data_IF_593710112480
#
_entry.id   IF_593710112480
#
_cell.length_a   1.000
_cell.length_b   1.000
_cell.length_c   1.000
_cell.angle_alpha   90.00
_cell.angle_beta   90.00
_cell.angle_gamma   90.00
#
_symmetry.space_group_name_H-M   'P 1'
#
loop_
_entity.id
_entity.type
_entity.pdbx_description
1 polymer ?
#
# COMPACT_ATOMS: atom_id res chain seq x y z
N UNK A 1 64.85 -18.35 4.59
CA UNK A 1 64.33 -19.61 3.30
C UNK A 1 62.84 -19.27 3.57
N UNK A 2 62.29 -17.99 2.52
CA UNK A 2 61.11 -17.52 2.26
C UNK A 2 60.65 -18.18 1.18
N UNK A 3 59.89 -19.20 0.78
CA UNK A 3 58.85 -19.47 0.10
C UNK A 3 58.04 -18.40 -0.89
N UNK A 4 58.11 -18.20 -1.96
CA UNK A 4 57.21 -16.94 -3.21
C UNK A 4 56.63 -17.52 -3.92
N UNK A 5 55.68 -18.45 -3.57
CA UNK A 5 54.02 -18.73 -4.27
C UNK A 5 53.92 -17.82 -5.39
N UNK A 6 54.14 -17.89 -6.81
CA UNK A 6 53.56 -17.57 -7.74
C UNK A 6 52.10 -18.02 -8.29
N UNK A 7 50.86 -17.14 -8.07
CA UNK A 7 49.74 -17.48 -8.83
C UNK A 7 49.89 -17.17 -10.07
N UNK A 8 50.07 -18.91 -11.30
CA UNK A 8 49.59 -18.17 -12.66
C UNK A 8 48.46 -18.10 -13.26
N UNK A 9 48.33 -17.05 -13.42
CA UNK A 9 46.69 -16.30 -14.01
C UNK A 9 46.62 -17.88 -15.17
N UNK A 10 45.22 -17.63 -15.65
CA UNK A 10 44.85 -18.78 -16.90
C UNK A 10 45.20 -17.94 -17.95
N UNK A 11 45.18 -18.94 -19.18
CA UNK A 11 45.25 -18.79 -20.22
C UNK A 11 44.46 -17.84 -21.05
N UNK A 12 44.91 -17.26 -22.19
CA UNK A 12 43.83 -16.48 -23.00
C UNK A 12 43.20 -17.80 -24.06
N UNK A 13 42.06 -17.80 -24.27
CA UNK A 13 41.31 -18.43 -25.24
C UNK A 13 42.24 -18.51 -26.76
N UNK A 14 42.26 -19.47 -26.99
CA UNK A 14 42.15 -20.45 -28.47
C UNK A 14 41.60 -20.15 -29.56
N UNK A 15 42.09 -19.78 -30.36
CA UNK A 15 41.43 -19.53 -32.07
C UNK A 15 39.96 -20.34 -32.51
N UNK A 16 39.51 -21.47 -31.69
CA UNK A 16 38.13 -22.26 -32.47
C UNK A 16 37.07 -21.93 -31.97
N UNK A 17 36.85 -20.22 -31.33
CA UNK A 17 35.35 -19.79 -31.68
C UNK A 17 35.09 -19.38 -32.50
N UNK A 18 36.10 -18.84 -33.19
CA UNK A 18 36.26 -17.31 -34.59
C UNK A 18 35.67 -18.69 -35.50
N UNK A 19 36.06 -19.80 -35.77
CA UNK A 19 36.02 -20.38 -37.15
C UNK A 19 34.35 -21.00 -36.84
N UNK A 20 34.01 -21.52 -35.54
CA UNK A 20 32.53 -21.83 -35.51
C UNK A 20 31.31 -20.79 -35.53
N UNK A 21 31.95 -19.50 -35.67
CA UNK A 21 30.78 -18.57 -35.81
C UNK A 21 30.38 -17.92 -37.25
N UNK A 22 32.05 -18.08 -37.82
CA UNK A 22 32.24 -17.98 -39.39
C UNK A 22 31.34 -19.03 -40.17
N UNK A 23 31.10 -20.25 -39.67
CA UNK A 23 30.53 -21.28 -40.85
C UNK A 23 28.52 -21.44 -40.33
N UNK A 24 28.80 -20.76 -39.12
CA UNK A 24 26.95 -20.63 -38.72
C UNK A 24 26.46 -19.37 -39.63
N UNK A 25 27.39 -18.59 -40.05
CA UNK A 25 26.94 -17.60 -40.68
C UNK A 25 26.52 -17.27 -42.06
N UNK A 26 27.73 -18.40 -42.61
CA UNK A 26 27.41 -18.77 -44.03
C UNK A 26 25.92 -19.30 -44.47
N UNK A 27 25.94 -20.42 -43.30
CA UNK A 27 24.63 -21.64 -43.65
C UNK A 27 23.64 -20.79 -43.31
N UNK A 28 23.34 -19.83 -42.53
CA UNK A 28 22.08 -19.31 -41.99
C UNK A 28 22.17 -18.23 -43.48
N UNK A 29 23.34 -17.24 -44.32
CA UNK A 29 23.20 -16.63 -45.34
C UNK A 29 22.67 -17.21 -46.43
N UNK A 30 23.15 -18.55 -46.19
CA UNK A 30 22.52 -19.62 -47.73
C UNK A 30 20.80 -19.96 -47.81
N UNK A 31 20.51 -19.78 -46.17
CA UNK A 31 19.15 -20.30 -45.87
C UNK A 31 17.98 -18.94 -46.47
N UNK A 32 18.45 -17.82 -45.76
CA UNK A 32 17.85 -16.95 -45.90
C UNK A 32 17.88 -16.79 -47.07
N UNK A 33 18.67 -16.12 -47.92
CA UNK A 33 18.84 -16.22 -49.74
C UNK A 33 17.97 -16.77 -50.40
N UNK A 34 17.73 -18.36 -50.29
CA UNK A 34 16.76 -19.31 -50.88
C UNK A 34 15.26 -19.50 -50.30
N UNK A 35 15.13 -18.31 -49.05
CA UNK A 35 13.89 -18.47 -48.52
C UNK A 35 12.81 -17.16 -48.93
N UNK A 36 14.44 -15.76 -49.32
CA UNK A 36 13.12 -14.96 -49.82
C UNK A 36 13.41 -15.23 -51.51
N UNK A 37 13.91 -15.58 -52.02
CA UNK A 37 13.66 -16.28 -53.48
C UNK A 37 12.31 -17.09 -54.11
N UNK A 38 11.74 -17.73 -52.47
CA UNK A 38 10.99 -18.69 -52.41
C UNK A 38 9.33 -18.23 -51.95
N UNK A 39 9.87 -16.58 -51.87
CA UNK A 39 8.49 -16.05 -51.12
C UNK A 39 7.51 -15.01 -52.56
N UNK A 40 8.19 -14.80 -53.43
CA UNK A 40 7.10 -13.94 -54.61
C UNK A 40 5.97 -14.32 -55.35
N UNK A 41 5.40 -14.72 -54.63
CA UNK A 41 3.91 -15.27 -55.21
C UNK A 41 3.24 -16.14 -54.03
N UNK A 42 2.55 -16.44 -52.62
CA UNK A 42 1.80 -16.55 -52.45
C UNK A 42 1.37 -16.27 -50.56
N UNK A 43 0.47 -15.63 -50.25
CA UNK A 43 0.18 -15.54 -48.75
C UNK A 43 -0.58 -16.70 -48.11
N UNK A 44 0.33 -17.25 -47.26
CA UNK A 44 -0.42 -18.11 -45.80
C UNK A 44 0.30 -18.00 -44.48
N UNK A 45 -0.31 -17.63 -43.24
CA UNK A 45 -0.01 -18.12 -42.06
C UNK A 45 -0.77 -18.96 -41.55
N UNK A 46 0.14 -20.11 -41.38
CA UNK A 46 -0.40 -21.19 -40.31
C UNK A 46 0.07 -21.24 -39.43
N UNK A 47 0.39 -21.02 -37.98
CA UNK A 47 1.37 -20.76 -36.87
C UNK A 47 0.78 -22.42 -36.18
N UNK A 48 1.60 -23.55 -36.09
CA UNK A 48 1.54 -24.50 -35.27
C UNK A 48 2.99 -24.93 -34.84
N UNK A 49 3.42 -25.11 -33.28
CA UNK A 49 4.25 -25.29 -32.87
C UNK A 49 5.07 -26.90 -33.08
N UNK A 50 6.20 -27.29 -33.45
CA UNK A 50 6.85 -28.67 -33.05
C UNK A 50 8.00 -28.81 -31.75
N UNK A 51 7.56 -29.22 -30.95
CA UNK A 51 8.51 -29.92 -29.90
C UNK A 51 9.38 -30.76 -30.54
N UNK A 52 10.35 -30.48 -30.53
CA UNK A 52 11.35 -32.03 -30.45
C UNK A 52 12.66 -32.26 -29.61
N UNK A 53 12.99 -31.95 -28.60
CA UNK A 53 13.88 -33.42 -28.00
C UNK A 53 15.52 -33.46 -28.17
N UNK A 54 16.29 -33.09 -27.50
CA UNK A 54 17.36 -34.02 -27.09
C UNK A 54 17.90 -33.64 -25.95
N UNK A 55 18.36 -34.53 -25.34
CA UNK A 55 19.00 -34.50 -24.11
C UNK A 55 20.43 -35.10 -24.52
N UNK A 56 21.21 -34.76 -23.43
CA UNK A 56 23.00 -35.97 -23.46
C UNK A 56 23.68 -35.18 -22.49
N UNK A 57 23.77 -35.13 -21.14
CA UNK A 57 24.69 -34.81 -20.45
C UNK A 57 25.10 -35.52 -19.45
N UNK A 58 26.56 -36.31 -20.16
CA UNK A 58 27.37 -36.97 -19.72
C UNK A 58 27.89 -36.36 -18.24
N UNK A 59 28.20 -37.32 -17.19
CA UNK A 59 28.78 -36.57 -15.87
C UNK A 59 30.12 -37.21 -15.99
N UNK A 60 30.98 -36.58 -15.50
CA UNK A 60 32.55 -36.40 -15.01
C UNK A 60 32.63 -36.52 -13.40
N UNK A 61 32.54 -37.78 -12.56
CA UNK A 61 33.12 -37.49 -11.03
C UNK A 61 34.41 -37.29 -11.13
N UNK A 62 35.36 -36.43 -10.66
CA UNK A 62 36.34 -36.28 -9.96
C UNK A 62 35.93 -36.38 -8.36
N UNK A 63 37.16 -37.24 -8.00
CA UNK A 63 37.23 -36.95 -6.25
C UNK A 63 38.71 -36.79 -5.95
N UNK A 64 38.37 -35.31 -5.30
CA UNK A 64 39.66 -35.12 -4.99
C UNK A 64 39.48 -35.37 -3.43
N UNK A 65 40.52 -35.92 -3.00
CA UNK A 65 41.24 -35.51 -1.98
C UNK A 65 41.90 -35.38 -0.77
N UNK A 66 41.26 -34.51 0.11
CA UNK A 66 42.01 -33.51 1.21
C UNK A 66 41.34 -32.82 2.09
N UNK A 67 40.19 -33.30 2.71
CA UNK A 67 40.30 -32.27 4.26
C UNK A 67 39.54 -33.64 5.27
N UNK A 68 40.28 -33.13 6.61
CA UNK A 68 40.10 -33.90 7.69
C UNK A 68 39.43 -33.63 8.58
N UNK A 69 38.95 -34.16 10.04
CA UNK A 69 37.52 -34.23 10.53
C UNK A 69 37.04 -33.47 11.61
N UNK A 70 35.44 -32.91 11.49
CA UNK A 70 35.31 -32.58 12.48
C UNK A 70 33.73 -33.51 13.42
N UNK A 71 34.49 -34.09 14.22
CA UNK A 71 33.27 -34.50 15.45
C UNK A 71 32.24 -34.71 15.57
N UNK A 72 31.56 -35.70 14.86
CA UNK A 72 30.10 -36.71 15.22
C UNK A 72 30.01 -36.78 16.90
N UNK A 73 28.92 -35.88 17.64
CA UNK A 73 28.69 -36.47 19.03
C UNK A 73 27.48 -37.64 18.75
N UNK A 74 27.50 -38.60 18.71
CA UNK A 74 26.74 -40.25 19.08
C UNK A 74 25.70 -39.39 20.15
N UNK A 75 24.07 -39.74 20.18
CA UNK A 75 23.58 -39.52 20.90
C UNK A 75 22.99 -41.06 21.06
N UNK A 76 22.69 -41.46 22.31
CA UNK A 76 22.70 -42.77 22.82
C UNK A 76 20.51 -42.68 22.96
N UNK A 77 20.03 -43.73 22.80
CA UNK A 77 18.81 -44.13 22.73
C UNK A 77 18.59 -44.59 24.14
N UNK A 78 17.33 -43.65 24.56
CA UNK A 78 17.49 -43.69 26.41
C UNK A 78 15.99 -43.72 26.53
N UNK A 79 15.54 -45.05 27.01
CA UNK A 79 14.16 -44.72 27.21
C UNK A 79 14.04 -44.43 28.50
N UNK A 80 12.46 -43.27 28.93
CA UNK A 80 12.29 -42.93 29.85
C UNK A 80 10.91 -42.71 29.77
N UNK A 81 10.15 -43.78 30.78
CA UNK A 81 8.57 -43.60 30.97
C UNK A 81 8.26 -42.01 31.19
N UNK A 82 7.32 -41.12 31.32
CA UNK A 82 6.89 -40.02 31.64
C UNK A 82 5.26 -40.46 31.99
N UNK A 83 5.03 -39.90 33.16
CA UNK A 83 3.73 -40.33 33.51
C UNK A 83 2.71 -39.22 33.25
N UNK A 84 1.48 -39.42 32.52
CA UNK A 84 0.18 -38.75 32.82
C UNK A 84 0.71 -37.17 33.07
N UNK A 85 0.00 -36.22 32.52
CA UNK A 85 -0.84 -34.96 32.61
C UNK A 85 -2.20 -34.62 32.51
N UNK A 86 -2.63 -34.14 33.28
CA UNK A 86 -3.84 -34.29 33.53
C UNK A 86 -4.45 -32.72 32.80
N UNK A 87 -5.67 -33.11 31.79
CA UNK A 87 -5.98 -32.53 30.59
C UNK A 87 -7.04 -31.28 31.83
N UNK A 88 -6.44 -30.61 31.11
CA UNK A 88 -7.44 -28.98 31.74
C UNK A 88 -8.39 -28.74 30.92
N UNK A 89 -9.80 -28.82 30.54
CA UNK A 89 -10.50 -28.53 29.42
C UNK A 89 -10.77 -27.02 29.39
N UNK A 90 -10.73 -26.34 28.43
CA UNK A 90 -10.98 -25.02 28.08
C UNK A 90 -12.14 -24.82 27.79
N UNK A 91 -13.11 -24.03 28.74
CA UNK A 91 -14.31 -23.70 28.59
C UNK A 91 -14.56 -22.73 27.76
N UNK A 92 -15.35 -23.04 26.33
CA UNK A 92 -16.06 -21.60 25.71
C UNK A 92 -17.14 -21.20 26.04
N UNK A 93 -16.81 -19.99 26.05
CA UNK A 93 -18.05 -19.41 26.54
C UNK A 93 -18.56 -18.59 25.49
N UNK A 94 -19.62 -19.09 25.10
CA UNK A 94 -20.63 -18.45 23.89
C UNK A 94 -20.92 -16.92 23.96
N UNK A 95 -20.88 -16.21 23.49
CA UNK A 95 -21.10 -14.82 23.31
C UNK A 95 -22.15 -14.77 22.06
N UNK A 96 -23.68 -14.80 22.56
CA UNK A 96 -24.78 -14.77 21.04
C UNK A 96 -24.46 -13.01 20.98
N UNK A 97 -23.79 -12.59 20.15
CA UNK A 97 -23.76 -11.45 19.02
C UNK A 97 -25.14 -11.19 18.76
N UNK A 98 -26.17 -10.70 18.99
CA UNK A 98 -27.62 -9.83 18.93
C UNK A 98 -27.09 -8.92 17.64
N UNK A 99 -27.46 -9.26 16.64
CA UNK A 99 -27.77 -8.48 15.40
C UNK A 99 -28.36 -6.94 15.30
N UNK A 100 -27.96 -5.97 15.19
CA UNK A 100 -28.95 -4.78 15.21
C UNK A 100 -29.98 -4.70 14.40
N UNK A 101 -30.98 -4.61 14.60
CA UNK A 101 -32.07 -4.18 13.29
C UNK A 101 -31.97 -2.72 12.71
N UNK A 102 -31.96 -2.54 11.34
CA UNK A 102 -31.96 -1.30 10.02
C UNK A 102 -32.33 -0.15 10.89
N UNK A 103 -31.58 0.59 11.28
CA UNK A 103 -31.71 1.99 10.89
C UNK A 103 -31.56 2.80 9.65
N UNK A 104 -33.03 3.08 9.01
CA UNK A 104 -32.29 3.78 7.53
C UNK A 104 -31.68 4.57 8.05
N UNK A 105 -30.48 5.12 7.32
CA UNK A 105 -29.95 6.31 7.32
C UNK A 105 -30.49 7.65 6.79
N UNK A 106 -31.19 8.23 8.07
CA UNK A 106 -31.58 9.16 7.72
C UNK A 106 -31.08 10.43 6.76
N UNK A 107 -30.23 10.43 6.64
CA UNK A 107 -29.36 11.19 5.72
C UNK A 107 -28.48 10.17 4.02
N UNK A 108 -28.97 9.36 3.56
CA UNK A 108 -29.07 8.48 2.44
C UNK A 108 -29.99 8.73 1.29
N UNK A 109 -29.04 8.68 0.32
CA UNK A 109 -30.22 8.35 -1.02
C UNK A 109 -29.47 6.99 -1.44
N UNK A 110 -30.17 6.56 -2.51
CA UNK A 110 -29.72 4.84 -3.07
C UNK A 110 -30.31 5.13 -4.65
N UNK A 111 -29.56 4.10 -5.30
CA UNK A 111 -29.95 3.99 -6.89
C UNK A 111 -29.72 2.37 -7.12
N UNK A 112 -30.66 2.31 -8.53
CA UNK A 112 -30.33 0.73 -9.01
C UNK A 112 -30.56 0.80 -10.64
N UNK A 113 -29.98 0.21 -11.21
CA UNK A 113 -30.52 -0.37 -12.98
C UNK A 113 -29.73 -1.22 -13.19
N UNK A 114 -30.05 -1.23 -14.52
CA UNK A 114 -29.08 -2.27 -15.75
C UNK A 114 -28.43 -1.57 -16.08
N UNK A 115 -27.11 -2.42 -16.74
CA UNK A 115 -26.31 -2.10 -17.58
C UNK A 115 -26.59 -0.93 -18.59
N UNK A 116 -25.97 0.22 -18.84
CA UNK A 116 -26.40 1.05 -19.42
C UNK A 116 -27.35 2.19 -19.45
N UNK A 117 -28.11 2.10 -18.03
CA UNK A 117 -28.75 3.03 -17.30
C UNK A 117 -27.90 4.23 -16.75
N UNK A 118 -28.37 5.21 -16.95
CA UNK A 118 -28.10 6.23 -16.22
C UNK A 118 -28.80 6.76 -15.47
N UNK A 119 -28.47 6.91 -13.71
CA UNK A 119 -28.74 7.75 -12.60
C UNK A 119 -28.86 9.21 -13.38
N UNK A 120 -29.53 9.98 -12.38
CA UNK A 120 -29.20 11.24 -11.91
C UNK A 120 -30.04 11.82 -10.41
N UNK A 121 -28.96 11.79 -9.47
CA UNK A 121 -29.60 12.20 -8.09
C UNK A 121 -29.42 13.87 -7.97
N UNK A 122 -30.00 14.09 -7.11
CA UNK A 122 -30.11 15.56 -6.29
C UNK A 122 -30.07 15.35 -4.63
N UNK A 123 -29.15 16.05 -4.50
CA UNK A 123 -29.01 16.43 -3.16
C UNK A 123 -30.08 17.30 -2.13
N UNK A 124 -30.81 17.24 -0.94
CA UNK A 124 -31.83 17.51 -0.86
C UNK A 124 -31.29 19.10 -0.85
N UNK A 125 -32.15 20.30 -0.35
CA UNK A 125 -31.90 21.45 -0.72
C UNK A 125 -30.82 22.47 0.36
N UNK A 126 -29.85 22.55 -0.05
CA UNK A 126 -28.51 22.85 0.72
C UNK A 126 -27.78 22.44 1.15
N UNK A 127 -27.92 21.11 0.54
CA UNK A 127 -26.81 19.74 0.76
C UNK A 127 -26.23 19.64 -0.40
N UNK A 128 -25.17 18.66 -0.15
CA UNK A 128 -24.40 18.06 -1.56
C UNK A 128 -24.12 16.58 -0.81
N UNK A 129 -23.27 16.09 -1.95
CA UNK A 129 -23.73 14.86 -1.39
C UNK A 129 -22.06 14.51 -0.51
N UNK A 130 -21.90 13.71 0.56
CA UNK A 130 -20.72 14.00 1.26
C UNK A 130 -19.79 12.95 1.60
N UNK A 131 -20.65 11.61 1.32
CA UNK A 131 -19.60 10.40 1.09
C UNK A 131 -20.37 8.98 0.18
N UNK A 132 -20.05 8.63 -0.15
CA UNK A 132 -20.55 7.15 -1.00
C UNK A 132 -20.22 6.04 0.36
N UNK A 133 -21.57 5.85 0.36
CA UNK A 133 -21.51 4.41 1.48
C UNK A 133 -21.49 3.25 0.85
N UNK A 134 -22.32 3.04 -0.38
CA UNK A 134 -21.82 1.79 -1.43
C UNK A 134 -21.69 2.30 -3.15
N UNK A 135 -21.53 1.35 -3.35
CA UNK A 135 -21.33 1.53 -4.71
C UNK A 135 -20.66 0.23 -5.82
N UNK A 136 -21.48 -0.80 -6.26
CA UNK A 136 -21.30 -1.70 -7.36
C UNK A 136 -21.37 -1.83 -8.88
N UNK A 137 -20.90 -1.21 -9.59
CA UNK A 137 -21.47 -1.62 -11.32
C UNK A 137 -20.93 -3.79 -11.41
N UNK A 138 -21.40 -4.70 -11.77
CA UNK A 138 -21.41 -5.69 -12.06
C UNK A 138 -22.86 -6.92 -11.23
N UNK A 139 -22.83 -7.75 -9.84
CA UNK A 139 -23.65 -8.18 -9.71
C UNK A 139 -24.25 -7.48 -8.09
N UNK A 140 -24.50 -7.04 -8.09
CA UNK A 140 -25.16 -6.35 -6.55
C UNK A 140 -25.98 -6.61 -5.86
N UNK A 141 -26.22 -7.41 -5.09
CA UNK A 141 -27.77 -8.10 -4.22
C UNK A 141 -28.13 -7.24 -3.20
N UNK A 142 -29.29 -7.68 -2.58
CA UNK A 142 -29.96 -6.12 -1.59
C UNK A 142 -31.00 -5.92 -2.22
N UNK A 143 -31.76 -4.92 -1.50
CA UNK A 143 -32.61 -3.84 -1.85
C UNK A 143 -32.69 -2.52 -0.61
N UNK A 144 -33.27 -1.48 -0.96
CA UNK A 144 -33.82 -0.53 -0.32
C UNK A 144 -32.56 0.23 0.38
N UNK A 145 -31.52 0.41 -0.27
CA UNK A 145 -30.28 0.92 0.24
C UNK A 145 -29.16 -0.11 1.16
N UNK A 146 -30.00 -1.06 1.54
CA UNK A 146 -28.76 -2.39 1.92
C UNK A 146 -28.27 -3.60 0.98
N UNK A 147 -27.51 -2.64 0.34
CA UNK A 147 -26.95 -3.62 -0.81
C UNK A 147 -25.63 -3.91 0.08
N UNK A 148 -25.52 -5.46 -1.42
CA UNK A 148 -24.15 -6.17 -0.89
C UNK A 148 -23.57 -6.24 -2.14
N UNK A 149 -22.12 -6.26 -2.09
CA UNK A 149 -21.68 -6.86 -3.43
C UNK A 149 -21.83 -7.93 -3.89
N UNK A 150 -21.66 -8.05 -5.39
CA UNK A 150 -22.07 -9.49 -5.76
C UNK A 150 -20.68 -10.31 -6.14
N UNK A 151 -20.83 -11.35 -6.36
CA UNK A 151 -19.76 -12.25 -7.15
C UNK A 151 -18.72 -11.72 -8.46
N UNK A 152 -19.59 -11.03 -9.05
CA UNK A 152 -18.99 -9.65 -9.98
C UNK A 152 -19.46 -8.40 -9.83
N UNK A 153 -18.03 -7.44 -9.94
CA UNK A 153 -17.73 -6.36 -9.21
C UNK A 153 -16.38 -5.66 -10.04
N UNK A 154 -17.02 -4.57 -10.76
CA UNK A 154 -15.84 -3.39 -10.90
C UNK A 154 -15.46 -2.77 -10.03
N UNK A 155 -13.96 -2.97 -9.24
CA UNK A 155 -13.03 -3.10 -8.52
C UNK A 155 -13.10 -1.17 -8.20
N UNK A 156 -13.11 -0.30 -9.44
CA UNK A 156 -13.29 0.84 -9.68
C UNK A 156 -14.71 1.70 -9.43
N UNK A 157 -15.38 0.60 -9.35
CA UNK A 157 -16.95 1.16 -9.04
C UNK A 157 -17.14 2.79 -8.07
N UNK A 158 -16.77 2.28 -6.91
CA UNK A 158 -16.35 3.41 -5.67
C UNK A 158 -15.94 4.54 -6.09
N UNK A 159 -14.85 4.29 -7.03
CA UNK A 159 -14.00 5.59 -6.81
C UNK A 159 -14.37 6.49 -8.54
N UNK A 160 -15.16 5.95 -9.59
CA UNK A 160 -15.89 6.37 -9.98
C UNK A 160 -17.60 7.13 -9.60
N UNK A 161 -17.77 6.66 -9.05
CA UNK A 161 -19.10 7.07 -8.30
C UNK A 161 -19.05 8.24 -7.24
N UNK A 162 -17.37 7.98 -6.02
CA UNK A 162 -16.94 9.33 -5.82
C UNK A 162 -16.46 10.71 -6.44
N UNK A 163 -15.81 10.30 -7.52
CA UNK A 163 -15.50 11.32 -8.47
C UNK A 163 -17.17 12.62 -9.16
N UNK A 164 -17.64 11.71 -9.19
CA UNK A 164 -19.19 11.93 -9.81
C UNK A 164 -19.94 12.81 -9.21
N UNK A 165 -20.26 12.29 -8.07
CA UNK A 165 -21.47 12.76 -6.69
C UNK A 165 -20.32 13.78 -5.41
N UNK A 166 -19.59 13.14 -5.02
CA UNK A 166 -19.17 14.03 -3.48
C UNK A 166 -18.55 14.96 -4.02
N UNK A 167 -18.94 15.92 -3.10
CA UNK A 167 -19.05 17.52 -3.34
C UNK A 167 -19.81 18.42 -4.06
N UNK A 168 -20.59 17.74 -5.28
CA UNK A 168 -21.86 17.89 -5.62
C UNK A 168 -23.31 18.35 -4.77
N UNK A 169 -24.30 18.69 -5.52
CA UNK A 169 -25.67 19.05 -5.23
C UNK A 169 -26.37 18.21 -6.47
N UNK A 170 -25.99 17.86 -7.15
CA UNK A 170 -26.50 17.23 -8.64
C UNK A 170 -25.31 16.39 -9.58
N UNK A 171 -25.15 15.30 -9.35
CA UNK A 171 -24.73 14.44 -10.03
C UNK A 171 -25.35 13.11 -11.31
N UNK A 172 -24.81 12.90 -12.62
CA UNK A 172 -25.00 12.09 -13.17
C UNK A 172 -24.17 10.90 -13.92
N UNK A 173 -24.23 9.82 -13.47
CA UNK A 173 -23.37 8.72 -13.65
C UNK A 173 -24.74 7.73 -14.90
N UNK A 174 -23.98 7.22 -15.67
CA UNK A 174 -24.11 6.32 -16.94
C UNK A 174 -23.00 4.94 -16.43
N UNK A 175 -23.89 3.44 -15.73
CA UNK A 175 -23.29 2.68 -15.63
C UNK A 175 -23.03 1.37 -16.79
N UNK A 176 -22.19 1.87 -17.54
CA UNK A 176 -21.92 0.79 -18.81
C UNK A 176 -20.63 0.52 -18.72
N UNK A 177 -20.05 -0.27 -19.85
CA UNK A 177 -18.57 -0.66 -19.64
C UNK A 177 -17.20 0.21 -20.20
N UNK A 178 -18.01 1.32 -20.78
CA UNK A 178 -17.09 2.20 -21.12
C UNK A 178 -16.32 2.97 -19.79
N UNK A 179 -17.07 3.26 -19.04
CA UNK A 179 -16.78 3.83 -18.14
C UNK A 179 -16.06 3.24 -16.92
N UNK A 180 -17.09 1.66 -16.31
CA UNK A 180 -16.42 1.35 -15.20
C UNK A 180 -15.65 -0.28 -16.21
N UNK A 181 -15.62 -0.59 -17.00
CA UNK A 181 -15.12 -1.66 -17.92
C UNK A 181 -16.25 -3.15 -17.78
N UNK A 182 -15.80 -4.11 -18.32
CA UNK A 182 -16.52 -5.47 -18.50
C UNK A 182 -16.24 -5.85 -17.18
N UNK A 183 -16.05 -6.11 -16.02
CA UNK A 183 -15.40 -6.82 -14.80
C UNK A 183 -16.26 -8.29 -14.98
N UNK A 184 -17.27 -8.77 -15.71
CA UNK A 184 -18.42 -9.87 -15.73
C UNK A 184 -18.33 -10.87 -17.15
N UNK A 185 -17.27 -9.82 -18.14
CA UNK A 185 -17.74 -10.93 -19.29
C UNK A 185 -18.71 -10.93 -20.20
N UNK A 186 -19.58 -12.07 -20.32
CA UNK A 186 -20.42 -12.45 -20.54
C UNK A 186 -21.31 -12.39 -19.41
N UNK A 187 -21.55 -12.05 -18.78
CA UNK A 187 -22.69 -11.78 -17.32
C UNK A 187 -23.24 -10.68 -17.23
N UNK A 188 -24.84 -10.35 -17.68
CA UNK A 188 -25.12 -8.85 -17.52
C UNK A 188 -24.97 -8.75 -16.17
N UNK A 189 -24.58 -7.27 -16.53
CA UNK A 189 -24.08 -5.99 -15.16
C UNK A 189 -25.42 -5.77 -14.71
N UNK A 190 -25.93 -4.85 -13.37
CA UNK A 190 -26.42 -3.99 -12.62
C UNK A 190 -26.11 -3.23 -11.98
N UNK A 191 -26.47 -2.11 -11.25
CA UNK A 191 -25.44 -1.73 -10.61
C UNK A 191 -26.29 -1.13 -9.03
N UNK A 192 -25.70 -0.61 -8.13
CA UNK A 192 -26.11 0.02 -7.12
C UNK A 192 -25.50 0.20 -6.38
N UNK A 193 -25.87 2.12 -6.10
CA UNK A 193 -25.21 3.09 -5.21
C UNK A 193 -26.10 3.38 -3.88
N UNK A 194 -25.37 3.63 -2.99
CA UNK A 194 -26.32 4.90 -1.81
C UNK A 194 -25.00 5.62 -1.27
N UNK A 195 -25.70 6.85 -1.54
CA UNK A 195 -25.09 8.52 -1.25
C UNK A 195 -25.52 9.02 -0.33
N UNK A 196 -24.98 9.29 1.10
CA UNK A 196 -25.35 10.05 2.25
C UNK A 196 -24.86 11.91 1.80
N UNK A 197 -25.90 12.53 2.42
CA UNK A 197 -25.66 13.46 1.97
C UNK A 197 -25.85 15.03 3.16
N UNK A 198 -25.28 15.93 3.02
CA UNK A 198 -24.99 16.74 4.21
C UNK A 198 -24.69 18.08 3.49
N UNK A 199 -24.77 19.02 4.84
CA UNK A 199 -24.01 20.42 4.76
C UNK A 199 -22.86 20.45 3.81
N UNK A 200 -22.55 21.42 2.72
CA UNK A 200 -21.07 22.05 2.66
C UNK A 200 -20.08 22.54 3.57
N UNK A 201 -19.25 21.43 3.62
CA UNK A 201 -18.12 21.81 4.24
C UNK A 201 -16.89 22.56 3.71
N UNK A 202 -17.27 23.25 3.09
CA UNK A 202 -16.76 24.57 2.42
C UNK A 202 -17.05 25.88 3.46
N UNK A 203 -16.14 26.41 4.05
CA UNK A 203 -16.38 27.52 4.76
C UNK A 203 -17.82 28.49 4.08
N UNK A 204 -18.59 28.69 4.64
CA UNK A 204 -19.24 29.74 3.86
C UNK A 204 -18.87 31.07 4.38
N UNK A 205 -18.17 31.91 3.07
CA UNK A 205 -17.75 33.05 3.14
C UNK A 205 -18.90 33.65 3.74
N UNK A 206 -18.82 33.98 4.61
CA UNK A 206 -20.08 35.10 5.41
C UNK A 206 -19.44 36.51 5.06
N UNK A 207 -19.53 37.08 4.12
CA UNK A 207 -19.49 38.57 3.70
C UNK A 207 -19.85 39.05 4.89
N UNK A 208 -19.50 39.23 5.68
CA UNK A 208 -19.88 40.25 6.77
C UNK A 208 -19.66 41.82 6.49
N UNK A 209 -20.44 42.46 6.09
CA UNK A 209 -20.23 43.88 6.01
C UNK A 209 -19.92 44.59 6.87
N UNK A 210 -18.78 45.00 7.56
CA UNK A 210 -18.45 45.54 9.13
C UNK A 210 -19.04 47.47 9.03
N UNK A 211 -19.92 47.26 9.61
CA UNK A 211 -20.53 48.91 10.32
C UNK A 211 -19.02 49.53 11.13
N UNK A 212 -18.78 50.21 11.33
CA UNK A 212 -17.82 50.92 12.07
C UNK A 212 -18.39 50.90 13.65
N UNK A 213 -17.94 50.42 14.48
CA UNK A 213 -18.48 50.50 15.90
C UNK A 213 -18.03 51.45 16.84
N UNK A 214 -17.45 52.65 17.62
CA UNK A 214 -16.52 53.20 18.26
C UNK A 214 -16.04 52.63 19.47
N UNK A 215 -14.81 52.28 19.88
CA UNK A 215 -14.59 51.20 21.43
C UNK A 215 -14.17 52.52 22.10
N UNK A 216 -15.07 52.38 23.22
CA UNK A 216 -14.85 53.11 24.61
C UNK A 216 -14.32 52.30 25.71
N UNK A 217 -12.98 52.79 25.74
CA UNK A 217 -11.99 52.30 27.17
C UNK A 217 -13.00 52.44 28.13
N UNK A 218 -12.62 51.71 29.16
CA UNK A 218 -12.99 51.59 30.63
C UNK A 218 -11.68 50.36 31.32
N UNK A 219 -10.88 51.03 32.04
CA UNK A 219 -9.92 50.31 32.78
C UNK A 219 -10.37 49.47 34.33
N UNK A 220 -9.81 48.51 34.44
CA UNK A 220 -9.81 47.22 35.22
C UNK A 220 -8.64 47.99 36.62
N UNK A 221 -9.09 47.78 37.60
CA UNK A 221 -7.99 47.82 38.74
C UNK A 221 -7.01 47.10 39.38
N UNK A 222 -5.49 47.06 39.50
CA UNK A 222 -4.86 46.37 39.58
C UNK A 222 -5.09 46.14 41.47
N UNK A 223 -5.19 44.52 41.64
CA UNK A 223 -5.24 44.23 42.96
C UNK A 223 -3.49 43.64 43.46
N UNK A 224 -3.17 44.68 44.82
CA UNK A 224 -1.40 44.30 45.14
C UNK A 224 -1.80 43.78 46.48
N UNK A 225 -0.82 42.56 46.12
CA UNK A 225 -0.47 41.58 47.26
C UNK A 225 0.47 41.86 48.33
N UNK A 226 0.23 42.31 49.38
CA UNK A 226 1.26 42.52 50.44
C UNK A 226 1.41 41.32 51.29
N UNK A 227 2.93 41.20 51.41
CA UNK A 227 3.37 39.82 52.03
C UNK A 227 3.92 40.14 53.25
N UNK A 228 3.39 39.73 54.81
CA UNK A 228 3.92 39.99 55.85
C UNK A 228 4.71 39.16 56.35
N UNK A 229 5.66 39.60 56.82
CA UNK A 229 7.03 38.32 57.57
C UNK A 229 6.71 38.94 59.11
N UNK A 230 6.65 36.96 60.15
CA UNK A 230 7.17 37.42 61.33
C UNK A 230 7.70 35.68 61.29
N UNK A 231 8.67 36.63 62.51
CA UNK A 231 9.70 35.73 62.54
C UNK A 231 9.83 34.35 63.75
N UNK A 232 10.69 33.26 63.35
CA UNK A 232 11.70 32.62 64.03
C UNK A 232 10.73 31.40 65.36
N UNK A 233 11.20 30.62 65.60
CA UNK A 233 11.49 29.20 66.97
C UNK A 233 12.15 27.92 66.00
N UNK A 234 12.86 27.84 66.39
CA UNK A 234 14.07 26.97 66.12
C UNK A 234 13.59 25.50 67.64
N UNK A 235 13.36 24.26 66.66
CA UNK A 235 13.31 23.17 68.07
C UNK A 235 13.48 22.11 67.10
N UNK A 236 13.73 20.86 67.60
CA UNK A 236 14.85 19.78 67.65
C UNK A 236 14.09 18.46 67.00
N UNK A 237 14.33 17.98 66.30
CA UNK A 237 14.26 16.29 65.72
C UNK A 237 14.13 15.75 67.04
N UNK A 238 12.89 14.71 66.75
CA UNK A 238 13.59 13.09 66.24
C UNK A 238 12.24 12.67 65.30
N UNK A 239 12.71 11.79 64.64
CA UNK A 239 12.51 10.45 63.49
C UNK A 239 10.91 10.10 63.75
N UNK A 240 10.21 10.24 62.55
CA UNK A 240 8.64 10.02 61.94
C UNK A 240 8.92 9.43 60.55
N UNK A 241 8.46 8.25 60.63
CA UNK A 241 8.41 7.43 59.25
C UNK A 241 7.97 8.05 58.17
N UNK A 242 8.43 9.11 57.21
CA UNK A 242 7.35 9.76 56.14
C UNK A 242 6.69 8.46 55.37
N UNK A 243 5.31 8.32 55.33
CA UNK A 243 4.34 7.64 55.15
C UNK A 243 4.27 8.34 53.57
N UNK A 244 4.85 8.08 52.67
CA UNK A 244 4.72 8.54 50.87
C UNK A 244 3.45 8.54 50.75
N UNK A 245 1.91 8.73 50.79
CA UNK A 245 1.31 8.43 49.28
C UNK A 245 0.93 9.00 48.52
N UNK A 246 1.25 7.81 47.55
CA UNK A 246 1.24 7.86 46.06
C UNK A 246 -0.55 8.27 45.58
N UNK A 247 -0.73 9.68 45.94
CA UNK A 247 -1.75 9.68 44.63
C UNK A 247 -1.55 9.35 42.78
N UNK A 248 -1.87 8.32 42.81
CA UNK A 248 -2.66 7.15 41.36
C UNK A 248 -3.16 8.61 40.95
N UNK A 249 -2.66 9.32 40.44
CA UNK A 249 -4.09 10.17 39.15
C UNK A 249 -4.11 9.54 38.05
N UNK A 250 -5.36 8.52 37.98
CA UNK A 250 -5.97 7.39 37.04
C UNK A 250 -6.32 8.82 35.96
N UNK A 251 -5.92 9.11 34.94
CA UNK A 251 -6.34 10.10 33.86
C UNK A 251 -7.04 8.92 32.70
N UNK A 252 -8.45 9.33 33.64
CA UNK A 252 -9.06 8.49 32.29
C UNK A 252 -9.10 9.65 30.97
N UNK A 253 -8.53 9.17 29.84
CA UNK A 253 -8.23 9.86 28.51
C UNK A 253 -9.48 9.34 27.94
N UNK A 254 -10.98 10.29 28.10
CA UNK A 254 -11.62 10.00 26.89
C UNK A 254 -11.38 10.21 25.64
N UNK A 255 -11.38 9.16 24.76
CA UNK A 255 -10.79 9.30 23.18
C UNK A 255 -11.68 10.42 22.74
N UNK A 256 -11.37 11.18 22.32
CA UNK A 256 -11.85 12.15 21.54
C UNK A 256 -12.54 11.33 20.16
N UNK A 257 -13.79 12.01 19.77
CA UNK A 257 -14.31 11.44 18.85
C UNK A 257 -13.57 11.30 17.19
N UNK A 258 -12.73 10.12 16.83
CA UNK A 258 -11.71 10.07 16.26
C UNK A 258 -12.33 11.14 15.10
N UNK A 259 -11.38 11.68 14.45
CA UNK A 259 -11.61 12.49 13.52
C UNK A 259 -11.51 11.87 12.36
N UNK A 260 -12.72 11.41 11.50
CA UNK A 260 -12.69 10.95 10.54
C UNK A 260 -11.53 11.37 9.49
N UNK A 261 -10.75 10.93 8.95
CA UNK A 261 -9.89 11.20 8.02
C UNK A 261 -10.32 11.45 6.56
N UNK A 262 -10.19 11.98 5.54
CA UNK A 262 -10.10 12.72 4.04
C UNK A 262 -9.14 12.45 3.02
N UNK A 263 -9.15 12.03 2.33
CA UNK A 263 -8.24 12.37 1.26
C UNK A 263 -7.65 13.41 1.03
N UNK A 264 -6.17 13.35 1.60
CA UNK A 264 -5.66 14.89 1.50
C UNK A 264 -5.17 15.24 2.82
N UNK A 265 -6.25 14.94 3.82
CA UNK A 265 -5.40 15.42 5.27
C UNK A 265 -4.41 14.67 5.63
N UNK A 266 -3.85 15.07 6.37
CA UNK A 266 -2.56 15.05 7.41
C UNK A 266 -2.86 14.19 8.09
N UNK A 267 -2.18 12.86 7.98
CA UNK A 267 -2.48 11.68 8.91
C UNK A 267 -1.58 11.57 10.26
N UNK A 268 -1.93 10.91 10.73
CA UNK A 268 -1.68 10.70 12.02
C UNK A 268 -0.04 10.41 12.06
N UNK A 269 1.06 9.74 11.14
CA UNK A 269 2.38 10.17 10.78
C UNK A 269 2.96 11.50 10.08
N UNK A 270 2.16 12.44 9.99
CA UNK A 270 2.64 13.56 9.91
C UNK A 270 2.39 13.16 7.58
N UNK A 271 1.98 12.54 7.25
CA UNK A 271 2.19 12.09 6.18
C UNK A 271 0.76 12.80 4.95
N UNK A 272 0.20 12.34 4.24
CA UNK A 272 -1.18 12.47 3.30
C UNK A 272 -2.07 11.32 3.40
N UNK A 273 -3.03 11.11 3.73
CA UNK A 273 -4.13 10.34 3.33
C UNK A 273 -4.66 10.80 2.06
N UNK A 274 -4.09 8.80 1.04
CA UNK A 274 -4.53 9.00 -0.08
C UNK A 274 -5.53 7.86 -0.33
N UNK A 275 -6.23 7.31 0.44
CA UNK A 275 -7.17 6.64 0.30
C UNK A 275 -7.81 5.96 1.63
N UNK A 276 -9.05 6.33 1.51
CA UNK A 276 -10.23 5.75 2.50
C UNK A 276 -10.83 4.62 1.81
N UNK A 277 -10.75 3.29 2.60
CA UNK A 277 -11.50 2.30 2.30
C UNK A 277 -12.71 1.98 3.10
N UNK A 278 -14.08 2.27 3.90
CA UNK A 278 -14.97 2.07 4.63
C UNK A 278 -14.84 0.41 4.82
N UNK A 279 -15.00 -0.14 3.38
CA UNK A 279 -14.93 -1.80 3.43
C UNK A 279 -14.36 -2.80 4.19
N UNK A 280 -12.61 -1.85 4.49
CA UNK A 280 -11.93 -2.89 5.42
C UNK A 280 -12.11 -2.47 7.08
N UNK A 281 -11.80 -3.63 7.69
CA UNK A 281 -12.30 -3.72 9.51
C UNK A 281 -11.90 -1.98 10.13
N UNK A 282 -12.56 -1.59 11.41
CA UNK A 282 -11.70 -0.53 11.78
C UNK A 282 -10.81 -0.90 12.14
N UNK A 283 -10.05 0.11 12.05
CA UNK A 283 -8.22 0.07 12.32
C UNK A 283 -7.73 -0.15 11.30
N UNK A 284 -8.02 -0.13 9.99
CA UNK A 284 -7.45 -0.40 8.88
C UNK A 284 -8.08 0.45 7.49
N UNK A 285 -9.03 1.09 8.02
CA UNK A 285 -9.58 1.80 6.65
C UNK A 285 -8.86 3.33 5.80
N UNK A 286 -7.67 3.61 6.70
CA UNK A 286 -7.31 4.38 6.42
C UNK A 286 -5.93 4.18 5.83
N UNK A 287 -5.53 4.74 4.57
CA UNK A 287 -4.36 4.77 4.09
C UNK A 287 -3.37 6.03 4.24
N UNK A 288 -2.43 6.80 4.71
CA UNK A 288 -1.36 7.53 4.63
C UNK A 288 0.17 7.21 3.71
N UNK A 289 0.08 7.89 3.29
CA UNK A 289 1.49 7.97 2.83
C UNK A 289 2.68 8.74 3.48
N UNK A 290 3.68 8.26 3.43
CA UNK A 290 5.16 8.96 3.70
C UNK A 290 5.07 10.28 3.69
N UNK A 291 5.28 11.58 4.37
CA UNK A 291 5.57 13.01 4.14
C UNK A 291 6.63 13.37 2.92
N UNK A 292 6.81 13.97 2.57
CA UNK A 292 7.95 14.49 1.75
C UNK A 292 9.09 14.63 2.48
N UNK A 293 10.20 13.91 2.44
CA UNK A 293 11.69 13.88 2.97
C UNK A 293 11.89 13.30 3.89
N UNK A 294 10.29 12.08 4.23
CA UNK A 294 10.68 10.61 4.66
C UNK A 294 12.19 10.44 5.26
N UNK A 295 13.02 9.84 4.25
CA UNK A 295 14.07 9.28 4.02
C UNK A 295 14.87 9.62 5.44
N UNK A 296 14.78 10.16 5.87
CA UNK A 296 15.97 10.91 7.01
C UNK A 296 15.19 10.62 8.78
N UNK A 297 13.80 9.98 8.64
CA UNK A 297 13.06 9.76 9.78
C UNK A 297 12.19 11.00 10.67
N UNK A 298 12.26 12.29 9.52
CA UNK A 298 11.90 13.59 9.80
C UNK A 298 10.99 13.69 8.92
N UNK A 299 9.99 14.35 8.91
CA UNK A 299 8.60 14.59 7.62
C UNK A 299 9.10 16.28 7.91
N UNK A 300 9.19 16.59 6.53
CA UNK A 300 9.88 18.17 5.87
C UNK A 300 11.38 17.85 5.89
N UNK A 301 12.06 19.24 5.96
CA UNK A 301 13.20 19.87 5.59
C UNK A 301 14.22 19.68 4.82
N UNK A 302 15.03 20.16 4.72
CA UNK A 302 15.69 20.82 3.07
C UNK A 302 15.60 19.95 1.70
N UNK A 303 15.65 18.36 2.12
CA UNK A 303 15.67 17.38 1.17
C UNK A 303 14.06 16.69 1.31
N UNK A 304 13.23 17.11 0.27
CA UNK A 304 11.83 17.13 0.12
C UNK A 304 11.96 15.81 -1.06
N UNK A 305 12.71 15.36 -1.42
CA UNK A 305 13.18 14.09 -2.69
C UNK A 305 13.04 12.90 -2.32
N UNK A 306 12.12 12.38 -2.44
CA UNK A 306 12.24 10.98 -2.36
C UNK A 306 13.63 10.41 -2.70
N UNK A 307 13.87 8.90 -2.12
CA UNK A 307 14.45 8.49 -2.65
C UNK A 307 14.69 7.37 -3.89
N UNK A 308 15.75 7.15 -4.66
CA UNK A 308 15.17 6.26 -5.17
C UNK A 308 15.98 4.61 -5.01
N UNK A 309 15.39 3.84 -5.13
CA UNK A 309 15.82 2.02 -4.66
C UNK A 309 15.51 1.01 -6.09
N UNK A 310 16.60 0.12 -5.93
CA UNK A 310 15.76 -0.86 -6.67
C UNK A 310 14.84 -1.58 -6.06
N UNK A 311 13.91 -2.47 -7.12
CA UNK A 311 13.16 -3.55 -6.42
C UNK A 311 13.86 -4.66 -5.94
N UNK A 312 15.07 -5.02 -6.43
CA UNK A 312 16.03 -6.13 -6.00
C UNK A 312 16.42 -7.13 -6.94
N UNK A 313 15.75 -8.22 -5.91
CA UNK A 313 16.48 -9.52 -6.71
C UNK A 313 15.94 -10.08 -7.98
N UNK A 314 16.84 -9.46 -8.92
CA UNK A 314 16.46 -9.77 -9.94
C UNK A 314 16.46 -11.40 -11.11
N UNK A 315 15.87 -11.93 -11.61
CA UNK A 315 15.86 -13.40 -11.98
C UNK A 315 14.90 -14.53 -10.98
N UNK A 316 14.79 -13.66 -9.59
CA UNK A 316 13.80 -14.22 -8.71
C UNK A 316 12.59 -13.85 -8.83
N UNK A 317 12.01 -15.22 -8.26
CA UNK A 317 10.40 -15.06 -8.43
C UNK A 317 9.96 -14.85 -7.30
N UNK A 318 9.31 -13.92 -6.41
CA UNK A 318 8.43 -13.27 -5.43
C UNK A 318 7.31 -13.26 -5.35
N UNK A 319 6.43 -14.32 -5.01
CA UNK A 319 4.49 -14.04 -5.04
C UNK A 319 4.45 -12.67 -4.42
N UNK A 320 3.53 -11.99 -5.27
CA UNK A 320 2.53 -10.56 -4.92
C UNK A 320 1.92 -10.32 -5.07
N UNK A 321 1.03 -9.68 -4.84
CA UNK A 321 -0.25 -9.39 -5.57
C UNK A 321 -0.28 -7.82 -5.60
N UNK A 322 -1.48 -7.60 -6.44
CA UNK A 322 -1.57 -6.51 -6.73
C UNK A 322 -2.61 -5.71 -6.03
N UNK A 323 -3.40 -6.27 -5.63
CA UNK A 323 -4.51 -5.14 -4.62
C UNK A 323 -4.53 -4.42 -3.87
N UNK A 324 -5.46 -3.76 -3.50
CA UNK A 324 -5.64 -2.33 -2.22
C UNK A 324 -5.44 -3.58 -0.95
N UNK A 325 -4.87 -2.80 -0.11
CA UNK A 325 -4.49 -3.98 1.04
C UNK A 325 -3.17 -4.78 0.90
N UNK A 326 -2.82 -5.34 -0.08
CA UNK A 326 -1.79 -6.14 -0.15
C UNK A 326 -0.24 -5.85 -0.17
N UNK A 327 0.18 -4.28 -0.49
CA UNK A 327 1.63 -4.09 -0.03
C UNK A 327 2.09 -4.65 1.15
N UNK A 328 1.65 -4.62 2.41
CA UNK A 328 1.95 -5.18 3.74
C UNK A 328 2.73 -6.27 3.47
N UNK A 329 2.11 -7.19 2.74
CA UNK A 329 2.17 -8.96 2.99
C UNK A 329 3.20 -9.14 1.35
N UNK A 330 3.06 -8.07 0.59
CA UNK A 330 4.48 -7.79 -0.79
C UNK A 330 5.48 -7.51 -0.09
N UNK A 331 5.70 -6.84 0.85
CA UNK A 331 7.14 -5.74 1.70
C UNK A 331 7.30 -7.22 2.66
N UNK A 332 6.53 -7.85 2.98
CA UNK A 332 7.08 -9.04 4.00
C UNK A 332 7.78 -9.80 3.26
N UNK A 333 7.23 -10.63 2.21
CA UNK A 333 7.28 -11.14 0.93
C UNK A 333 9.24 -11.07 0.66
N UNK A 334 9.09 -9.70 -0.02
CA UNK A 334 10.27 -9.10 -0.59
C UNK A 334 11.37 -8.86 0.67
N UNK A 335 11.37 -8.83 1.70
CA UNK A 335 12.36 -8.38 2.66
C UNK A 335 12.99 -9.66 3.01
N UNK A 336 11.99 -10.91 3.08
CA UNK A 336 12.19 -12.77 3.41
C UNK A 336 13.27 -13.10 2.27
N UNK A 337 12.16 -12.98 0.72
CA UNK A 337 12.60 -13.39 -0.38
C UNK A 337 13.68 -12.86 -0.92
N UNK A 338 14.48 -11.59 -0.97
CA UNK A 338 15.47 -10.66 -1.38
C UNK A 338 16.51 -10.20 -0.11
N UNK A 339 17.70 -10.94 -0.60
CA UNK A 339 18.87 -10.49 0.70
C UNK A 339 19.30 -9.30 0.09
N UNK A 340 19.28 -8.91 -0.85
CA UNK A 340 19.36 -7.54 -1.16
C UNK A 340 19.63 -6.58 -0.54
N UNK A 341 20.57 -5.77 -0.17
CA UNK A 341 20.49 -4.11 0.65
C UNK A 341 20.06 -3.14 0.60
N UNK A 342 19.54 -2.19 0.85
CA UNK A 342 19.27 -0.87 0.06
C UNK A 342 18.18 -0.72 -0.85
N UNK A 343 17.67 -2.30 -0.91
CA UNK A 343 16.08 -2.49 -1.93
C UNK A 343 15.08 -1.71 -1.56
N UNK A 344 14.09 -1.18 -2.11
CA UNK A 344 13.04 -0.27 -1.60
C UNK A 344 11.90 -1.06 -0.82
N UNK A 345 11.73 -2.32 -0.53
CA UNK A 345 10.93 -2.59 0.34
C UNK A 345 11.52 -2.75 1.62
N UNK A 346 12.63 -3.10 2.11
CA UNK A 346 13.91 -3.03 2.95
C UNK A 346 13.69 -1.27 3.51
N UNK A 347 13.63 -0.13 2.58
CA UNK A 347 13.84 0.89 2.69
C UNK A 347 12.10 1.11 3.84
N UNK A 348 11.49 0.87 3.17
CA UNK A 348 10.04 0.96 3.82
C UNK A 348 9.63 0.05 4.84
N UNK A 349 10.18 -1.00 5.09
CA UNK A 349 10.22 -1.86 6.13
C UNK A 349 11.01 -1.40 7.18
N UNK A 350 12.02 -0.81 7.22
CA UNK A 350 12.41 -0.41 8.44
C UNK A 350 12.33 1.37 8.65
N UNK A 351 11.39 1.55 8.29
CA UNK A 351 11.36 2.91 8.17
C UNK A 351 10.81 2.97 9.66
N UNK A 352 11.17 3.98 10.56
CA UNK A 352 10.40 4.83 11.73
C UNK A 352 10.41 6.17 11.59
N UNK A 353 8.68 6.52 11.25
CA UNK A 353 8.60 8.00 10.88
C UNK A 353 7.00 8.50 11.79
N UNK A 354 7.31 9.76 12.48
CA UNK A 354 5.91 10.19 13.02
C UNK A 354 5.72 9.02 14.39
N UNK A 355 6.55 8.06 15.19
CA UNK A 355 6.28 7.19 16.28
C UNK A 355 5.85 5.47 15.50
N UNK A 356 5.65 5.84 14.35
CA UNK A 356 5.07 4.75 13.78
C UNK A 356 6.99 3.80 12.45
N UNK A 357 5.88 2.46 12.68
CA UNK A 357 7.06 1.06 12.22
C UNK A 357 6.79 0.46 11.54
N UNK A 358 5.23 0.55 10.90
CA UNK A 358 4.30 -0.36 10.38
C UNK A 358 4.53 -0.16 8.65
N UNK A 359 5.28 0.53 8.18
CA UNK A 359 5.53 1.58 7.09
C UNK A 359 5.77 -0.05 5.84
N UNK A 360 5.31 0.06 5.00
CA UNK A 360 5.40 -0.84 3.93
C UNK A 360 5.25 -0.16 1.95
N UNK A 361 5.73 -0.73 1.61
CA UNK A 361 5.77 -0.36 0.20
C UNK A 361 4.66 -0.63 -0.56
N UNK A 362 4.20 0.30 -1.21
CA UNK A 362 2.66 -0.24 -1.96
C UNK A 362 2.20 -0.81 -2.94
N UNK A 363 1.50 -1.49 -2.96
CA UNK A 363 0.83 -2.89 -3.98
C UNK A 363 1.01 -1.72 -5.68
N UNK A 364 0.99 -2.66 -6.84
CA UNK A 364 0.10 -1.75 -7.74
C UNK A 364 -0.86 -1.32 -7.82
N UNK A 365 -1.53 -1.36 -7.01
CA UNK A 365 -3.49 -0.63 -7.01
C UNK A 365 -3.49 0.14 -5.73
N UNK A 366 -2.20 -0.04 -4.67
CA UNK A 366 -1.72 1.33 -4.04
C UNK A 366 -1.42 2.27 -4.38
N UNK A 367 -0.39 2.10 -5.49
CA UNK A 367 0.48 3.01 -6.01
C UNK A 367 -0.48 3.70 -7.46
N UNK A 368 -1.42 2.99 -7.53
CA UNK A 368 -2.25 3.70 -8.98
C UNK A 368 -3.04 4.82 -8.02
N UNK A 369 -3.52 4.46 -6.86
CA UNK A 369 -4.68 5.62 -5.37
C UNK A 369 -3.78 6.70 -5.83
N UNK A 370 -2.46 6.75 -5.30
CA UNK A 370 -1.45 7.86 -5.17
C UNK A 370 -1.59 8.50 -6.25
N UNK A 371 -1.33 7.96 -7.31
CA UNK A 371 -1.38 8.65 -8.90
C UNK A 371 -2.60 9.11 -9.17
N UNK A 372 -3.81 8.71 -9.31
CA UNK A 372 -4.65 9.15 -9.58
C UNK A 372 -5.29 10.92 -8.41
N UNK A 373 -4.50 10.37 -7.27
CA UNK A 373 -5.36 11.31 -6.01
C UNK A 373 -4.02 12.60 -6.05
N UNK A 374 -2.88 12.84 -6.37
CA UNK A 374 -1.55 13.20 -6.60
C UNK A 374 -1.54 14.62 -5.81
N UNK A 375 -3.10 15.53 -6.92
CA UNK A 375 -2.89 16.92 -7.15
C UNK A 375 -3.56 17.07 -5.31
N UNK A 376 -4.63 16.53 -5.28
CA UNK A 376 -5.28 16.22 -3.29
C UNK A 376 -4.23 16.30 -2.52
N UNK A 377 -3.05 15.54 -2.96
CA UNK A 377 -2.52 14.82 -1.67
C UNK A 377 -0.77 15.32 -2.24
N UNK A 378 -0.62 16.81 -2.59
CA UNK A 378 0.22 17.50 -2.77
C UNK A 378 1.32 16.97 -3.16
N UNK A 379 1.33 16.29 -4.32
CA UNK A 379 2.13 15.66 -5.71
C UNK A 379 2.21 16.33 -6.05
N UNK A 380 3.51 17.30 -6.66
CA UNK A 380 3.39 18.04 -7.88
C UNK A 380 4.71 18.13 -9.50
N UNK A 381 5.14 17.06 -9.16
CA UNK A 381 6.03 15.66 -9.94
C UNK A 381 5.42 14.86 -10.51
N UNK A 382 5.99 14.92 -11.75
CA UNK A 382 5.48 13.34 -12.54
C UNK A 382 6.56 12.54 -11.76
N UNK A 383 7.05 11.90 -10.85
CA UNK A 383 7.91 10.60 -10.21
C UNK A 383 7.20 9.39 -10.76
N UNK A 384 7.57 8.26 -10.96
CA UNK A 384 7.65 7.40 -10.87
C UNK A 384 7.94 6.68 -9.80
N UNK A 385 7.10 6.14 -9.39
CA UNK A 385 6.78 5.32 -7.80
C UNK A 385 6.80 3.93 -7.92
N UNK A 386 7.71 3.03 -6.76
CA UNK A 386 8.10 1.74 -7.00
C UNK A 386 6.97 1.00 -6.58
N UNK A 387 6.53 -0.09 -6.61
CA UNK A 387 4.91 -0.75 -6.24
C UNK A 387 5.91 -2.40 -5.64
N UNK A 388 5.59 -2.83 -4.59
CA UNK A 388 5.73 -3.64 -4.36
C UNK A 388 5.39 -5.12 -5.02
N UNK A 389 4.51 -4.92 -6.22
CA UNK A 389 3.74 -5.97 -7.27
C UNK A 389 4.69 -6.31 -7.89
N UNK A 390 5.06 -7.85 -8.04
CA UNK A 390 6.23 -8.07 -9.39
C UNK A 390 4.96 -8.78 -10.49
N UNK A 391 5.49 -7.98 -11.52
CA UNK A 391 4.93 -8.87 -13.06
C UNK A 391 5.61 -10.27 -13.16
N UNK A 392 7.05 -10.64 -13.21
CA UNK A 392 7.51 -11.46 -13.07
C UNK A 392 8.79 -11.45 -12.59
N UNK A 393 10.08 -12.56 -12.72
CA UNK A 393 10.98 -12.93 -12.22
C UNK A 393 12.03 -11.66 -12.41
N UNK A 394 12.03 -10.66 -13.60
CA UNK A 394 12.34 -9.52 -14.06
C UNK A 394 11.87 -8.03 -13.78
N UNK A 395 10.60 -8.58 -13.80
CA UNK A 395 9.59 -7.33 -13.77
C UNK A 395 8.73 -6.59 -13.31
N UNK A 396 8.36 -5.71 -12.26
CA UNK A 396 8.02 -5.46 -11.84
C UNK A 396 6.48 -4.60 -11.86
N UNK A 397 5.37 -3.96 -11.52
CA UNK A 397 4.77 -2.75 -11.60
C UNK A 397 5.33 -1.47 -10.73
N UNK A 398 4.65 -0.37 -11.35
CA UNK A 398 5.45 0.59 -11.05
C UNK A 398 4.64 1.99 -11.83
N UNK A 399 4.39 3.14 -10.85
CA UNK A 399 3.22 4.25 -11.46
C UNK A 399 4.38 5.17 -12.22
N UNK A 400 3.42 5.24 -12.98
CA UNK A 400 3.88 6.41 -14.34
C UNK A 400 2.74 7.60 -14.82
N UNK A 401 3.24 8.76 -14.93
CA UNK A 401 2.11 9.77 -15.52
C UNK A 401 2.58 10.39 -17.02
N UNK A 402 1.45 10.14 -17.84
CA UNK A 402 1.90 10.54 -19.22
C UNK A 402 0.20 11.18 -19.40
N UNK A 403 -0.20 12.31 -20.17
CA UNK A 403 -0.62 13.03 -20.98
C UNK A 403 -1.66 13.36 -19.81
N UNK A 404 -1.82 13.13 -18.68
CA UNK A 404 -2.72 13.36 -17.38
C UNK A 404 -3.34 12.04 -17.06
N UNK A 405 -2.97 11.47 -17.48
CA UNK A 405 -3.49 9.69 -17.05
C UNK A 405 -2.64 8.81 -16.29
N UNK A 406 -2.93 8.43 -15.17
CA UNK A 406 -1.97 7.41 -14.45
C UNK A 406 -1.85 5.83 -15.24
N UNK A 407 -0.74 5.69 -15.19
CA UNK A 407 -0.70 4.53 -15.81
C UNK A 407 0.33 3.40 -14.85
N UNK A 408 0.44 2.45 -15.24
CA UNK A 408 1.22 1.14 -14.43
C UNK A 408 1.85 0.34 -15.16
N UNK A 409 2.79 1.16 -16.13
CA UNK A 409 3.89 0.53 -17.02
C UNK A 409 4.56 -0.92 -16.11
N UNK A 410 5.09 -1.69 -16.97
CA UNK A 410 6.21 -2.88 -16.16
C UNK A 410 7.73 -1.70 -16.15
N UNK A 411 8.01 -1.93 -14.96
CA UNK A 411 9.39 -1.74 -14.99
C UNK A 411 10.46 -2.82 -14.53
N UNK A 412 11.80 -2.67 -14.63
CA UNK A 412 12.72 -3.57 -14.39
C UNK A 412 12.98 -3.68 -13.04
N UNK A 413 13.56 -5.03 -12.34
CA UNK A 413 13.81 -4.99 -11.24
C UNK A 413 14.86 -4.51 -10.69
N UNK A 414 15.94 -4.48 -11.48
CA UNK A 414 16.91 -3.91 -11.12
C UNK A 414 16.96 -2.00 -11.82
N UNK A 415 15.86 -1.82 -11.96
CA UNK A 415 15.90 -0.60 -12.36
C UNK A 415 15.72 0.74 -10.75
N UNK A 416 16.34 1.57 -10.55
CA UNK A 416 15.90 2.68 -9.53
C UNK A 416 14.77 3.48 -9.66
N UNK A 417 13.30 3.62 -9.31
CA UNK A 417 12.60 4.15 -9.31
C UNK A 417 11.91 4.90 -7.44
N UNK A 418 11.41 6.16 -7.79
CA UNK A 418 11.24 6.98 -6.27
C UNK A 418 10.40 5.79 -5.59
N UNK A 419 10.54 5.75 -4.06
CA UNK A 419 9.88 5.07 -3.08
C UNK A 419 9.10 6.10 -2.21
N UNK A 420 7.77 5.90 -1.85
CA UNK A 420 7.24 6.25 -1.14
C UNK A 420 6.62 5.69 -0.09
N UNK A 421 6.76 5.13 0.55
CA UNK A 421 6.18 3.79 1.70
C UNK A 421 4.88 4.69 2.34
N UNK A 422 3.72 3.80 2.46
CA UNK A 422 2.87 4.14 3.09
C UNK A 422 2.60 3.03 4.14
N UNK A 423 1.29 3.41 4.90
CA UNK A 423 0.86 2.32 6.48
C UNK A 423 -0.59 2.46 6.03
N UNK A 424 -1.49 1.84 6.56
CA UNK A 424 -2.80 1.41 6.77
C UNK A 424 -2.88 1.36 7.90
N UNK A 425 -4.26 1.86 8.71
CA UNK A 425 -4.88 2.30 10.50
C UNK A 425 -6.23 2.27 10.05
#
# INVERSE_FOLDING_TARGET
MFAVDVCRLPTTGGSASVLVAGAFLLVFGVIVARWVRQSSGQLSIVVAPLVLLSGLALTPSVIDPCVSPTTTSTVQSGSTTVPSATEIVPSVTTTTTTTPQYELLENATWGTGSEGDSIQEFAPEGKIFTEVLFASYGTPTGADGQFQQGACHAENSYQIVVDEFIGESEGNLTFDNSTFGNPCGDTAKTFAIVLAYGDDPTPTTTTTTEVPTTTTTTEVPTTTTTTTEVPSATTTVPSGTTTTTTTTTTTTTTLAPVAEYSVGDVGPSGGRIFLVNMNRAEGSRYFEMACAGWSDGICGGSNLTDPKATWGCNNKSITTATGIGTGEANTTAIVNGCATTGIAARLASELNLGGYSDWFLPSKDEVGQICNKRTSIGLTNDLAFISSSQLDKQTIYNSGYWSNTCLSPAGGKTTSYYVRPIRSF
#
